data_IF_280780592493
#
_entry.id   IF_280780592493
#
_cell.length_a   1.000
_cell.length_b   1.000
_cell.length_c   1.000
_cell.angle_alpha   90.00
_cell.angle_beta   90.00
_cell.angle_gamma   90.00
#
_symmetry.space_group_name_H-M   'P 1'
#
loop_
_entity.id
_entity.type
_entity.pdbx_description
1 polymer ?
#
# COMPACT_ATOMS: atom_id res chain seq x y z
N UNK A 1 18.73 -12.88 -16.45
CA UNK A 1 17.63 -13.17 -14.97
C UNK A 1 18.30 -14.37 -14.61
N UNK A 2 18.21 -14.39 -13.34
CA UNK A 2 18.75 -15.43 -12.75
C UNK A 2 17.57 -16.56 -12.54
N UNK A 3 17.19 -17.90 -12.81
CA UNK A 3 16.27 -18.43 -12.61
C UNK A 3 16.53 -19.45 -11.57
N UNK A 4 15.82 -19.43 -10.10
CA UNK A 4 15.97 -20.16 -8.97
C UNK A 4 15.24 -21.57 -9.67
N UNK A 5 15.45 -22.43 -10.05
CA UNK A 5 14.52 -23.35 -10.25
C UNK A 5 14.17 -24.23 -9.39
N UNK A 6 15.06 -24.64 -8.61
CA UNK A 6 15.19 -25.17 -6.92
C UNK A 6 15.60 -24.69 -5.88
N UNK A 7 14.64 -24.86 -4.33
CA UNK A 7 15.30 -24.50 -3.20
C UNK A 7 15.99 -26.53 -2.68
N UNK A 8 16.85 -26.61 -2.70
CA UNK A 8 17.30 -27.43 -1.79
C UNK A 8 16.99 -27.47 -0.36
N UNK A 9 16.69 -27.96 0.59
CA UNK A 9 16.57 -28.18 1.95
C UNK A 9 17.74 -29.23 2.38
N UNK A 10 18.78 -28.78 2.92
CA UNK A 10 19.91 -29.97 3.46
C UNK A 10 19.89 -29.67 5.09
N UNK A 11 19.77 -31.05 5.52
CA UNK A 11 20.65 -31.49 6.96
C UNK A 11 19.39 -30.68 7.95
N UNK A 12 17.97 -30.70 7.77
CA UNK A 12 17.15 -29.63 9.10
C UNK A 12 16.52 -28.77 8.45
N UNK A 13 16.92 -27.93 7.99
CA UNK A 13 15.76 -26.33 7.21
C UNK A 13 16.92 -25.83 6.63
N UNK A 14 16.05 -24.29 6.34
CA UNK A 14 16.98 -23.34 6.26
C UNK A 14 17.68 -22.25 7.31
N UNK A 15 17.61 -22.94 8.33
CA UNK A 15 18.44 -22.61 9.67
C UNK A 15 19.35 -23.70 9.67
N UNK A 16 20.45 -22.57 10.05
CA UNK A 16 21.95 -23.35 10.26
C UNK A 16 22.10 -22.45 11.53
N UNK A 17 22.69 -23.05 12.64
CA UNK A 17 23.26 -22.25 14.12
C UNK A 17 21.89 -20.70 14.17
N UNK A 18 20.68 -20.72 14.11
CA UNK A 18 19.67 -19.45 14.23
C UNK A 18 19.77 -18.75 13.01
N UNK A 19 20.59 -18.68 11.96
CA UNK A 19 20.80 -18.19 10.80
C UNK A 19 20.24 -18.71 9.71
N UNK A 20 19.33 -17.89 8.68
CA UNK A 20 18.80 -18.36 7.26
C UNK A 20 19.67 -18.05 6.60
N UNK A 21 20.18 -19.81 6.22
CA UNK A 21 20.79 -20.16 4.64
C UNK A 21 20.11 -20.61 3.53
N UNK A 22 19.95 -19.68 2.62
CA UNK A 22 19.60 -20.71 1.34
C UNK A 22 20.55 -20.97 0.37
N UNK A 23 20.30 -21.88 -0.22
CA UNK A 23 20.93 -22.17 -1.19
C UNK A 23 20.82 -23.03 -2.23
N UNK A 24 20.93 -21.90 -3.59
CA UNK A 24 20.00 -22.19 -4.56
C UNK A 24 21.09 -22.58 -5.76
N UNK A 25 21.06 -23.73 -6.75
CA UNK A 25 21.51 -23.75 -7.84
C UNK A 25 20.94 -22.28 -9.43
N UNK A 26 21.56 -22.34 -10.13
CA UNK A 26 21.48 -21.26 -11.19
C UNK A 26 21.87 -21.52 -12.09
N UNK A 27 20.66 -21.99 -13.49
CA UNK A 27 21.20 -21.63 -14.80
C UNK A 27 21.23 -20.47 -15.42
N UNK A 28 21.90 -20.64 -15.75
CA UNK A 28 22.46 -18.98 -16.82
C UNK A 28 22.42 -19.02 -17.99
N UNK A 29 20.88 -18.98 -18.83
CA UNK A 29 21.00 -18.89 -19.91
C UNK A 29 21.39 -17.36 -20.79
N UNK A 30 22.58 -17.67 -21.39
CA UNK A 30 22.90 -16.72 -22.20
C UNK A 30 21.83 -16.42 -23.41
N UNK A 31 21.31 -14.98 -23.21
CA UNK A 31 20.34 -14.97 -23.97
C UNK A 31 20.83 -13.77 -25.56
N UNK A 32 21.29 -14.63 -27.20
CA UNK A 32 21.23 -14.06 -28.03
C UNK A 32 21.01 -12.55 -28.67
N UNK A 33 21.42 -11.51 -28.36
CA UNK A 33 22.03 -10.61 -28.93
C UNK A 33 21.28 -10.30 -30.27
N UNK A 34 20.26 -9.56 -30.24
CA UNK A 34 19.13 -9.13 -31.57
C UNK A 34 20.43 -7.93 -32.12
N UNK A 35 21.55 -7.60 -32.89
CA UNK A 35 21.41 -6.38 -33.48
C UNK A 35 20.66 -5.06 -33.89
N UNK A 36 20.74 -3.84 -33.41
CA UNK A 36 20.07 -2.62 -33.71
C UNK A 36 20.59 -1.26 -33.19
N UNK A 37 22.18 -1.32 -34.05
CA UNK A 37 22.33 0.25 -34.45
C UNK A 37 22.72 1.77 -33.14
N UNK A 38 23.64 1.59 -32.67
CA UNK A 38 24.07 3.10 -32.38
C UNK A 38 24.28 4.05 -31.52
N UNK A 39 25.33 3.83 -30.22
CA UNK A 39 25.65 5.05 -29.87
C UNK A 39 25.32 5.95 -29.04
N UNK A 40 26.20 6.21 -27.36
CA UNK A 40 26.03 6.32 -25.79
C UNK A 40 26.15 7.57 -25.90
N UNK A 41 25.24 7.23 -24.50
CA UNK A 41 25.31 8.70 -23.23
C UNK A 41 25.60 8.22 -22.24
N UNK A 42 26.30 8.45 -21.58
CA UNK A 42 26.47 9.01 -19.82
C UNK A 42 25.51 8.42 -19.06
N UNK A 43 26.57 7.56 -18.12
CA UNK A 43 26.21 7.36 -16.48
C UNK A 43 25.40 8.40 -15.80
N UNK A 44 23.82 8.10 -15.04
CA UNK A 44 23.65 8.40 -14.57
C UNK A 44 23.57 7.44 -13.12
N UNK A 45 23.66 7.43 -11.96
CA UNK A 45 23.13 6.05 -11.20
C UNK A 45 21.93 7.08 -10.74
N UNK A 46 20.96 5.63 -11.09
CA UNK A 46 19.76 5.70 -10.15
C UNK A 46 19.25 4.26 -9.26
N UNK A 47 19.64 4.40 -8.08
CA UNK A 47 19.61 3.75 -7.41
C UNK A 47 18.17 2.92 -7.91
N UNK A 48 18.37 1.39 -7.97
CA UNK A 48 17.10 0.81 -8.50
C UNK A 48 16.56 0.20 -6.59
N UNK A 49 15.43 1.09 -6.01
CA UNK A 49 14.40 0.38 -5.39
C UNK A 49 13.16 0.34 -6.13
N UNK A 50 12.87 -0.95 -6.68
CA UNK A 50 11.80 -1.11 -7.39
C UNK A 50 11.42 -2.46 -7.64
N UNK A 51 12.10 -3.50 -6.86
CA UNK A 51 11.26 -5.05 -6.56
C UNK A 51 9.80 -5.35 -6.79
N UNK A 52 8.96 -4.76 -7.64
CA UNK A 52 7.54 -4.73 -7.28
C UNK A 52 7.33 -6.70 -7.95
N UNK A 53 7.02 -7.25 -6.79
CA UNK A 53 5.95 -8.51 -7.29
C UNK A 53 5.37 -8.35 -8.23
N UNK A 54 5.33 -9.75 -9.50
CA UNK A 54 4.48 -9.70 -10.84
C UNK A 54 2.95 -9.74 -10.32
N UNK A 55 2.44 -10.39 -9.37
CA UNK A 55 1.17 -10.22 -8.94
C UNK A 55 0.61 -8.76 -8.48
N UNK A 56 1.61 -7.93 -6.99
CA UNK A 56 1.54 -6.40 -7.57
C UNK A 56 1.24 -6.11 -9.43
N UNK A 57 2.37 -6.32 -10.05
CA UNK A 57 2.16 -5.88 -11.77
C UNK A 57 1.06 -5.73 -11.66
N UNK A 58 0.56 -7.07 -12.06
CA UNK A 58 -0.62 -7.20 -12.39
C UNK A 58 -2.13 -6.95 -12.11
N UNK A 59 -2.10 -6.61 -10.74
CA UNK A 59 -3.09 -6.33 -9.90
C UNK A 59 -2.76 -4.14 -10.04
N UNK A 60 -1.81 -3.84 -10.06
CA UNK A 60 -1.61 -2.30 -10.42
C UNK A 60 -1.57 -2.00 -11.64
N UNK A 61 -1.71 -2.32 -12.75
CA UNK A 61 -2.50 -2.32 -13.85
C UNK A 61 -3.79 -2.43 -13.95
N UNK A 62 -4.97 -2.73 -13.02
CA UNK A 62 -6.25 -2.19 -12.31
C UNK A 62 -6.16 -1.21 -11.78
N UNK A 63 -4.92 -0.45 -11.13
CA UNK A 63 -5.09 0.76 -10.17
C UNK A 63 -5.11 1.89 -11.30
N UNK A 64 -6.11 2.84 -10.72
CA UNK A 64 -5.99 3.99 -11.04
C UNK A 64 -5.32 5.16 -9.97
N UNK A 65 -4.13 6.23 -10.80
CA UNK A 65 -3.77 6.77 -9.98
C UNK A 65 -4.93 8.00 -9.91
N UNK A 66 -5.28 9.00 -8.21
CA UNK A 66 -5.86 9.69 -7.82
C UNK A 66 -4.79 10.34 -6.98
N UNK A 67 -4.77 11.91 -7.16
CA UNK A 67 -4.10 12.20 -6.20
C UNK A 67 -2.83 11.64 -5.58
N UNK A 68 -1.76 11.43 -6.31
CA UNK A 68 -0.82 10.35 -5.93
C UNK A 68 -0.91 8.94 -5.28
N UNK A 69 -2.27 8.86 -4.75
CA UNK A 69 -2.49 7.39 -4.79
C UNK A 69 -3.40 6.35 -5.53
N UNK A 70 -2.30 5.32 -5.88
CA UNK A 70 -2.83 3.86 -6.25
C UNK A 70 -4.25 3.63 -5.39
N UNK A 71 -5.43 3.50 -6.22
CA UNK A 71 -7.05 3.23 -6.12
C UNK A 71 -7.30 2.41 -7.09
N UNK A 72 -8.26 1.37 -6.89
CA UNK A 72 -9.36 0.91 -7.40
C UNK A 72 -10.31 1.64 -8.04
N UNK A 73 -10.39 1.48 -9.42
CA UNK A 73 -11.27 2.21 -10.33
C UNK A 73 -12.74 2.80 -9.43
N UNK A 74 -13.55 1.90 -9.17
CA UNK A 74 -14.60 1.88 -8.72
C UNK A 74 -14.72 3.22 -6.88
N UNK A 75 -13.35 3.10 -6.72
CA UNK A 75 -13.55 4.10 -5.16
C UNK A 75 -12.51 5.22 -5.87
N UNK A 76 -12.19 5.84 -6.82
CA UNK A 76 -11.52 6.76 -8.05
C UNK A 76 -12.40 8.03 -7.76
N UNK A 77 -13.70 7.78 -7.77
CA UNK A 77 -14.41 9.17 -7.85
C UNK A 77 -15.04 9.30 -6.27
N UNK A 78 -15.15 8.54 -5.08
CA UNK A 78 -15.56 8.80 -3.60
C UNK A 78 -14.06 9.52 -3.43
N UNK A 79 -12.84 9.07 -3.74
CA UNK A 79 -11.69 9.51 -3.19
C UNK A 79 -11.45 11.20 -3.79
N UNK A 80 -11.75 11.33 -5.14
CA UNK A 80 -11.52 12.86 -5.45
C UNK A 80 -12.73 13.40 -4.68
N UNK A 81 -14.35 13.11 -4.48
CA UNK A 81 -14.87 13.86 -3.49
C UNK A 81 -14.34 13.96 -2.48
N UNK A 82 -13.80 13.43 -1.72
CA UNK A 82 -13.26 13.58 -0.06
C UNK A 82 -12.18 14.68 -0.35
N UNK A 83 -11.05 14.52 -1.59
CA UNK A 83 -10.52 15.51 -2.04
C UNK A 83 -11.06 16.67 -1.94
N UNK A 84 -12.08 16.78 -2.80
CA UNK A 84 -12.99 18.53 -3.12
C UNK A 84 -13.02 18.85 -1.73
N UNK A 85 -14.03 18.23 -1.21
CA UNK A 85 -14.44 18.75 0.59
C UNK A 85 -13.28 19.23 1.24
N UNK A 86 -12.25 18.06 1.26
CA UNK A 86 -10.81 18.32 2.21
C UNK A 86 -9.71 18.24 1.03
N UNK A 87 -9.63 19.08 1.16
CA UNK A 87 -8.07 19.82 0.12
C UNK A 87 -6.96 19.36 0.55
N UNK A 88 -7.16 19.83 1.76
CA UNK A 88 -6.11 19.96 2.68
C UNK A 88 -5.68 18.97 3.59
N UNK A 89 -6.52 17.97 3.38
CA UNK A 89 -6.26 16.31 4.19
C UNK A 89 -4.99 16.06 4.35
N UNK A 90 -3.90 15.83 3.04
CA UNK A 90 -3.20 14.82 2.78
C UNK A 90 -1.49 15.84 2.50
N UNK A 91 -1.59 17.40 2.84
CA UNK A 91 -0.66 18.16 2.75
C UNK A 91 0.49 17.66 3.35
N UNK A 92 0.52 17.30 4.89
CA UNK A 92 1.44 16.68 5.86
C UNK A 92 1.92 15.39 5.38
N UNK A 93 0.80 14.89 4.11
CA UNK A 93 1.55 13.25 4.32
C UNK A 93 2.62 12.91 3.70
N UNK A 94 3.80 12.33 3.90
CA UNK A 94 5.02 12.60 3.30
C UNK A 94 5.36 11.12 2.72
N UNK A 95 4.62 9.52 2.61
CA UNK A 95 5.28 8.69 2.47
C UNK A 95 5.56 8.71 0.75
N UNK A 96 7.13 8.12 0.69
CA UNK A 96 7.32 8.13 -0.72
C UNK A 96 7.06 6.79 -1.48
N UNK A 97 7.17 5.42 -0.57
CA UNK A 97 6.21 4.58 -0.72
C UNK A 97 5.20 4.29 -1.45
N UNK A 98 4.98 3.58 -2.48
CA UNK A 98 3.59 3.86 -3.07
C UNK A 98 2.58 2.50 -2.66
N UNK A 99 2.93 1.77 -2.12
CA UNK A 99 2.48 0.37 -1.22
C UNK A 99 2.05 1.16 0.30
N UNK A 100 2.96 1.96 0.89
CA UNK A 100 2.22 3.03 2.25
C UNK A 100 1.16 3.34 1.67
N UNK A 101 1.25 4.27 0.88
CA UNK A 101 0.20 5.68 0.22
C UNK A 101 -1.00 4.90 -0.23
N UNK A 102 -1.08 3.86 -0.60
CA UNK A 102 -2.66 3.11 -1.09
C UNK A 102 -3.12 2.02 0.24
N UNK A 103 -2.30 1.54 1.21
CA UNK A 103 -2.71 1.11 2.70
C UNK A 103 -3.20 2.33 3.72
N UNK A 104 -2.57 3.81 3.57
CA UNK A 104 -3.27 4.85 3.87
C UNK A 104 -4.79 4.96 3.40
N UNK A 105 -4.67 5.22 2.40
CA UNK A 105 -6.18 5.56 1.62
C UNK A 105 -6.89 4.49 1.51
N UNK A 106 -6.56 3.22 1.67
CA UNK A 106 -7.64 2.15 2.29
C UNK A 106 -7.79 2.52 2.86
N UNK A 107 -7.13 2.08 4.67
CA UNK A 107 -7.20 2.88 5.43
C UNK A 107 -8.39 4.12 6.00
N UNK A 108 -8.29 4.87 5.15
CA UNK A 108 -9.27 5.61 5.23
C UNK A 108 -10.71 5.84 4.56
N UNK A 109 -10.63 5.01 3.51
CA UNK A 109 -11.96 4.53 2.76
C UNK A 109 -12.37 3.87 3.75
N UNK A 110 -12.03 2.65 4.79
CA UNK A 110 -12.44 1.75 5.40
C UNK A 110 -13.25 2.42 6.28
N UNK A 111 -12.36 3.63 7.27
CA UNK A 111 -13.10 4.28 8.32
C UNK A 111 -14.26 4.86 8.09
N UNK A 112 -14.12 5.71 6.85
CA UNK A 112 -15.09 6.36 5.93
C UNK A 112 -16.59 5.23 6.08
N UNK A 113 -16.42 3.98 5.28
CA UNK A 113 -17.02 3.41 5.33
C UNK A 113 -17.76 2.73 6.54
N UNK A 114 -17.29 2.52 7.54
CA UNK A 114 -17.43 2.24 8.98
C UNK A 114 -18.50 3.51 9.33
N UNK A 115 -18.02 4.54 9.38
CA UNK A 115 -19.01 5.87 9.89
C UNK A 115 -19.59 5.85 9.06
N UNK A 116 -20.37 5.21 8.04
CA UNK A 116 -21.26 5.39 7.34
C UNK A 116 -22.10 4.33 7.25
N UNK A 117 -22.17 3.39 7.88
CA UNK A 117 -22.78 2.13 8.70
C UNK A 117 -24.30 2.62 9.20
N UNK A 118 -25.42 2.21 9.45
CA UNK A 118 -26.39 2.68 10.40
C UNK A 118 -25.73 2.07 11.67
N UNK A 119 -26.21 2.97 12.48
CA UNK A 119 -25.83 2.80 14.23
C UNK A 119 -25.87 1.64 14.84
N UNK A 120 -27.39 0.81 14.34
CA UNK A 120 -27.47 -0.28 14.97
C UNK A 120 -26.84 -1.60 14.26
N UNK A 121 -25.81 -1.34 13.21
CA UNK A 121 -25.02 -2.55 12.83
C UNK A 121 -23.65 -2.34 13.50
N UNK A 122 -23.03 -1.11 13.75
CA UNK A 122 -22.24 -0.58 13.71
C UNK A 122 -21.53 -1.15 15.60
N UNK A 123 -21.16 -2.03 16.22
CA UNK A 123 -20.10 -2.54 17.37
C UNK A 123 -19.39 -2.14 18.27
N UNK A 124 -19.22 -2.08 19.54
CA UNK A 124 -18.20 -1.17 20.14
C UNK A 124 -16.55 -1.59 19.53
N UNK A 125 -16.29 -2.73 19.01
CA UNK A 125 -15.08 -3.09 19.21
C UNK A 125 -14.41 -2.46 17.20
N UNK A 126 -16.10 -2.23 16.80
CA UNK A 126 -15.74 -1.42 15.38
C UNK A 126 -15.30 0.24 15.76
N UNK A 127 -16.13 0.54 16.66
CA UNK A 127 -15.50 1.77 17.27
C UNK A 127 -14.51 2.06 18.08
N UNK A 128 -14.04 1.29 18.73
CA UNK A 128 -12.43 1.03 18.81
C UNK A 128 -11.97 0.68 17.40
N UNK A 129 -11.50 0.28 16.51
CA UNK A 129 -10.92 -0.13 15.13
C UNK A 129 -11.28 1.24 14.61
N UNK A 130 -11.89 2.04 14.37
CA UNK A 130 -11.71 3.45 14.38
C UNK A 130 -11.45 4.25 14.47
N UNK A 131 -11.38 4.59 15.90
CA UNK A 131 -10.38 5.34 16.66
C UNK A 131 -8.85 4.88 16.07
N UNK A 132 -8.68 3.70 16.19
CA UNK A 132 -7.22 3.10 15.48
C UNK A 132 -6.98 3.73 14.48
N UNK A 133 -7.97 3.13 13.28
CA UNK A 133 -7.42 3.91 12.12
C UNK A 133 -7.21 5.45 12.23
N UNK A 134 -8.07 6.12 12.86
CA UNK A 134 -8.03 7.50 13.17
C UNK A 134 -6.70 8.03 13.69
N UNK A 135 -6.00 7.47 14.52
CA UNK A 135 -4.89 7.36 15.15
C UNK A 135 -3.56 7.00 13.89
N UNK A 136 -3.78 5.79 13.60
CA UNK A 136 -2.61 5.84 12.15
C UNK A 136 -2.58 6.97 10.83
N UNK A 137 -3.86 7.36 10.73
CA UNK A 137 -4.05 8.47 9.49
C UNK A 137 -3.17 9.40 10.14
N UNK A 138 -3.68 10.42 11.50
CA UNK A 138 -3.29 11.43 11.71
C UNK A 138 -1.53 11.03 12.08
N UNK A 139 -1.01 9.72 12.71
CA UNK A 139 0.12 10.01 12.73
C UNK A 139 1.33 9.62 11.32
N UNK A 140 0.17 9.36 10.07
CA UNK A 140 1.07 9.42 8.93
C UNK A 140 1.30 10.81 8.34
N UNK A 141 0.10 11.34 8.80
CA UNK A 141 0.57 13.01 8.74
C UNK A 141 -0.91 13.82 7.86
N UNK A 142 -2.11 12.60 8.36
CA UNK A 142 -2.98 13.04 7.49
C UNK A 142 -4.35 13.96 7.84
N UNK A 143 -4.79 15.04 7.58
CA UNK A 143 -5.50 15.97 9.09
C UNK A 143 -7.39 15.36 8.29
N UNK A 144 -7.66 14.85 9.75
CA UNK A 144 -8.48 13.92 9.64
C UNK A 144 -9.78 14.38 10.79
N UNK A 145 -9.67 15.66 10.98
CA UNK A 145 -10.28 16.35 12.30
C UNK A 145 -11.68 16.03 12.11
N UNK A 146 -12.06 16.29 10.79
CA UNK A 146 -13.55 15.94 10.72
C UNK A 146 -13.95 14.46 10.61
N UNK A 147 -13.47 13.62 10.43
CA UNK A 147 -13.86 12.48 10.72
C UNK A 147 -13.35 11.81 12.30
N UNK A 148 -12.39 12.44 13.22
CA UNK A 148 -12.68 12.62 14.61
C UNK A 148 -14.02 13.02 15.00
N UNK A 149 -14.48 13.88 14.74
CA UNK A 149 -15.72 15.08 14.97
C UNK A 149 -16.98 14.11 14.50
N UNK A 150 -16.56 13.21 13.49
CA UNK A 150 -17.77 12.39 13.05
C UNK A 150 -17.77 10.91 13.88
N UNK A 151 -16.59 10.46 14.30
CA UNK A 151 -16.66 9.25 15.00
C UNK A 151 -17.08 9.82 16.59
N UNK A 152 -16.92 10.96 17.39
CA UNK A 152 -17.69 11.37 18.57
C UNK A 152 -18.67 11.58 18.60
N UNK A 153 -19.57 12.03 17.57
CA UNK A 153 -21.01 12.32 17.31
C UNK A 153 -21.58 10.65 16.99
N UNK A 154 -21.61 9.95 16.75
CA UNK A 154 -21.35 8.52 16.18
C UNK A 154 -21.49 7.60 17.60
N UNK A 155 -20.42 8.06 18.42
CA UNK A 155 -20.20 7.71 19.94
C UNK A 155 -21.11 7.88 20.60
N UNK A 156 -21.43 9.33 20.96
CA UNK A 156 -22.35 9.63 21.85
C UNK A 156 -23.93 9.12 21.67
N UNK A 157 -24.33 9.19 20.11
CA UNK A 157 -26.04 8.65 19.69
C UNK A 157 -25.56 7.00 20.11
N UNK A 158 -24.79 6.53 20.02
CA UNK A 158 -24.73 4.75 20.51
C UNK A 158 -25.05 4.52 21.83
N UNK A 159 -24.48 5.84 22.86
CA UNK A 159 -25.07 5.43 24.30
C UNK A 159 -26.03 5.80 24.54
N UNK A 160 -26.77 7.22 23.97
CA UNK A 160 -28.18 7.22 24.01
C UNK A 160 -28.98 6.48 23.52
#
# INVERSE_FOLDING_TARGET
MLLLTKLHERDSGFLVNGELKITAEVDVLETEESEGTTQPLKKRKQDNDGMLSIDLLNKTQQLKEVHGFLILPSQAESVKRIFEKHPNMALDFQAKNQTVRTACMNVLLSLIETLCQSLQDLSIDELGQADNALTYLKNSGFKVDWLERKLEQVKEKKIE
#
